data_IF_165584611023
#
_entry.id   IF_165584611023
#
_cell.length_a   1.000
_cell.length_b   1.000
_cell.length_c   1.000
_cell.angle_alpha   90.00
_cell.angle_beta   90.00
_cell.angle_gamma   90.00
#
_symmetry.space_group_name_H-M   'P 1'
#
loop_
_entity.id
_entity.type
_entity.pdbx_description
1 polymer ?
#
# COMPACT_ATOMS: atom_id res chain seq x y z
N UNK A 1 -12.51 2.43 -14.15
CA UNK A 1 -11.85 1.61 -13.16
C UNK A 1 -10.84 2.51 -13.03
N UNK A 2 -11.33 3.13 -11.36
CA UNK A 2 -10.32 4.03 -10.83
C UNK A 2 -9.06 2.52 -10.46
N UNK A 3 -8.16 3.31 -11.10
CA UNK A 3 -6.34 2.15 -10.74
C UNK A 3 -6.14 2.53 -9.12
N UNK A 4 -6.88 2.49 -8.30
CA UNK A 4 -6.08 3.27 -6.74
C UNK A 4 -5.47 2.24 -6.22
N UNK A 5 -4.87 1.39 -6.58
CA UNK A 5 -4.02 0.67 -5.78
C UNK A 5 -2.96 0.41 -7.10
N UNK A 6 -1.37 0.98 -6.45
CA UNK A 6 -0.46 1.58 -6.86
C UNK A 6 0.99 0.93 -6.35
N UNK A 7 1.63 0.10 -6.90
CA UNK A 7 2.62 -0.49 -6.31
C UNK A 7 4.26 0.59 -7.18
N UNK A 8 4.97 0.77 -6.10
CA UNK A 8 5.65 1.63 -6.58
C UNK A 8 7.17 0.78 -6.02
N UNK A 9 8.10 -0.08 -7.04
CA UNK A 9 9.27 -0.52 -6.92
C UNK A 9 10.80 -0.28 -7.32
N UNK A 10 11.42 -0.32 -6.36
CA UNK A 10 12.91 0.08 -6.60
C UNK A 10 14.33 -0.90 -5.55
N UNK A 11 15.41 -0.75 -6.13
CA UNK A 11 16.23 -0.78 -5.97
C UNK A 11 17.07 -0.14 -4.51
N UNK A 12 16.61 1.50 -5.10
CA UNK A 12 16.73 2.52 -4.29
C UNK A 12 15.42 3.29 -3.45
N UNK A 13 15.55 3.07 -2.33
CA UNK A 13 14.50 3.29 -1.14
C UNK A 13 14.38 4.91 -1.79
N UNK A 14 15.07 5.60 -1.73
CA UNK A 14 15.09 7.34 -1.26
C UNK A 14 14.07 7.42 -2.63
N UNK A 15 14.19 6.87 -3.87
CA UNK A 15 13.78 7.04 -5.19
C UNK A 15 12.06 6.93 -4.94
N UNK A 16 12.22 5.55 -4.39
CA UNK A 16 10.72 4.73 -4.37
C UNK A 16 9.80 5.66 -3.60
N UNK A 17 10.19 6.30 -2.17
CA UNK A 17 9.88 7.32 -1.02
C UNK A 17 9.28 8.52 -2.13
N UNK A 18 10.25 8.54 -2.71
CA UNK A 18 10.02 10.41 -3.28
C UNK A 18 9.04 10.16 -4.49
N UNK A 19 9.07 8.89 -5.06
CA UNK A 19 8.08 8.97 -6.19
C UNK A 19 6.85 8.65 -5.27
N UNK A 20 6.72 8.40 -4.40
CA UNK A 20 5.36 7.75 -3.54
C UNK A 20 5.22 8.99 -3.57
N UNK A 21 5.80 9.77 -2.36
CA UNK A 21 5.59 11.35 -2.01
C UNK A 21 4.95 12.04 -2.90
N UNK A 22 5.58 12.55 -4.28
CA UNK A 22 5.21 13.17 -5.38
C UNK A 22 3.59 12.42 -5.77
N UNK A 23 3.44 11.10 -5.43
CA UNK A 23 2.13 10.98 -6.07
C UNK A 23 0.98 10.91 -4.86
N UNK A 24 1.30 11.04 -3.59
CA UNK A 24 0.66 11.25 -3.13
C UNK A 24 -0.01 12.81 -2.32
N UNK A 25 1.51 13.66 -3.00
CA UNK A 25 1.02 15.07 -2.70
C UNK A 25 -0.15 15.59 -4.19
N UNK A 26 0.44 14.78 -5.22
CA UNK A 26 -0.72 14.40 -6.76
C UNK A 26 -2.29 15.09 -6.67
N UNK A 27 -2.24 13.44 -5.85
CA UNK A 27 -3.72 12.94 -5.61
C UNK A 27 -4.23 13.37 -4.68
N UNK A 28 -3.95 13.79 -3.05
CA UNK A 28 -4.72 14.50 -2.11
C UNK A 28 -5.02 16.10 -2.69
N UNK A 29 -3.98 16.77 -2.65
CA UNK A 29 -4.01 18.04 -3.41
C UNK A 29 -4.21 19.07 -2.02
N UNK A 30 -3.84 18.46 -1.41
CA UNK A 30 -4.29 18.77 0.46
C UNK A 30 -3.00 18.47 0.97
N UNK A 31 -2.75 19.52 2.18
CA UNK A 31 -1.92 18.83 3.53
C UNK A 31 -2.30 17.45 3.71
N UNK A 32 -0.98 16.81 4.08
CA UNK A 32 -1.34 15.17 5.00
C UNK A 32 -1.50 16.09 6.74
N UNK A 33 -2.52 14.60 6.76
CA UNK A 33 -3.00 14.73 8.19
C UNK A 33 -3.73 13.58 8.26
N UNK A 34 -3.82 13.58 9.79
CA UNK A 34 -4.09 11.93 10.44
C UNK A 34 -5.55 11.61 9.79
N UNK A 35 -6.43 12.16 8.87
CA UNK A 35 -7.55 11.90 8.01
C UNK A 35 -7.09 11.52 6.69
N UNK A 36 -6.55 12.20 6.20
CA UNK A 36 -6.38 11.85 4.97
C UNK A 36 -5.22 11.01 4.50
N UNK A 37 -4.12 10.61 5.18
CA UNK A 37 -3.05 9.86 4.98
C UNK A 37 -2.68 8.78 6.06
N UNK A 38 -2.83 7.95 5.98
CA UNK A 38 -2.36 6.67 7.06
C UNK A 38 -1.11 5.83 6.78
N UNK A 39 -0.30 5.48 6.86
CA UNK A 39 0.91 4.85 7.03
C UNK A 39 1.04 3.56 7.65
N UNK A 40 1.24 2.66 7.01
CA UNK A 40 1.62 1.36 7.30
C UNK A 40 3.23 0.85 6.88
N UNK A 41 3.47 -0.49 7.51
CA UNK A 41 4.82 -0.90 7.49
C UNK A 41 4.34 -2.59 7.68
N UNK A 42 4.75 -3.23 6.56
CA UNK A 42 4.21 -4.66 6.38
C UNK A 42 5.73 -5.71 7.17
N UNK A 43 6.98 -4.93 7.79
CA UNK A 43 7.54 -4.96 8.55
C UNK A 43 6.61 -5.46 10.44
N UNK A 44 5.88 -4.49 10.58
CA UNK A 44 5.38 -4.25 12.23
C UNK A 44 4.22 -4.98 12.50
N UNK A 45 3.43 -4.45 10.92
CA UNK A 45 1.59 -4.94 10.76
C UNK A 45 1.13 -5.57 10.04
N UNK A 46 0.46 -6.49 10.02
CA UNK A 46 -0.34 -7.48 9.17
C UNK A 46 -1.06 -6.96 8.52
N UNK A 47 -1.27 -7.69 7.41
CA UNK A 47 -1.88 -6.94 6.23
C UNK A 47 -3.49 -6.79 6.59
N UNK A 48 -4.03 -7.58 7.27
CA UNK A 48 -5.56 -7.47 7.68
C UNK A 48 -6.27 -6.28 7.57
N UNK A 49 -5.30 -5.73 9.21
CA UNK A 49 -5.81 -4.16 9.57
C UNK A 49 -5.64 -3.08 8.06
N UNK A 50 -4.59 -3.52 7.33
CA UNK A 50 -4.49 -2.21 6.77
C UNK A 50 -5.38 -2.33 5.38
N UNK A 51 -6.04 -3.25 4.68
CA UNK A 51 -6.74 -3.83 4.32
C UNK A 51 -9.11 -3.19 4.99
N UNK A 52 -8.74 -3.38 6.19
CA UNK A 52 -9.92 -2.62 6.85
C UNK A 52 -10.03 -1.07 6.99
N UNK A 53 -8.52 -0.60 6.99
CA UNK A 53 -8.10 0.52 7.01
C UNK A 53 -8.74 1.42 5.38
N UNK A 54 -8.22 0.84 4.28
CA UNK A 54 -8.78 1.04 3.05
C UNK A 54 -10.60 0.95 2.33
N UNK A 55 -11.21 0.17 4.26
CA UNK A 55 -12.78 0.19 3.34
C UNK A 55 -13.43 1.24 4.75
N UNK A 56 -12.78 2.01 5.67
CA UNK A 56 -13.29 3.01 6.25
C UNK A 56 -13.05 4.43 5.18
N UNK A 57 -14.34 5.29 5.60
CA UNK A 57 -14.40 5.99 4.92
C UNK A 57 -13.60 7.13 5.34
N UNK A 58 -13.10 8.17 4.89
CA UNK A 58 -12.59 9.58 5.34
C UNK A 58 -13.23 10.44 6.07
N UNK A 59 -13.21 11.03 6.93
CA UNK A 59 -14.16 11.43 8.02
C UNK A 59 -14.35 13.02 7.70
N UNK A 60 -13.60 13.17 7.49
CA UNK A 60 -13.43 15.00 7.12
C UNK A 60 -12.41 15.38 5.67
N UNK A 61 -12.40 14.67 4.68
CA UNK A 61 -11.70 14.60 3.58
C UNK A 61 -12.28 13.83 2.52
N UNK A 62 -12.42 14.58 1.56
CA UNK A 62 -12.77 13.07 0.13
C UNK A 62 -12.07 12.51 -0.03
N UNK A 63 -10.99 12.49 -0.42
CA UNK A 63 -9.71 11.64 -0.17
C UNK A 63 -8.94 11.24 0.99
N UNK A 64 -8.46 9.31 0.69
CA UNK A 64 -7.31 9.18 1.26
C UNK A 64 -6.52 8.27 0.99
N UNK A 65 -5.35 8.54 1.71
CA UNK A 65 -3.88 7.65 0.85
C UNK A 65 -3.66 6.53 2.03
N UNK A 66 -3.56 5.58 1.54
CA UNK A 66 -3.01 4.76 2.38
C UNK A 66 -1.47 3.98 1.91
N UNK A 67 -0.49 4.30 2.50
CA UNK A 67 0.54 4.12 2.44
C UNK A 67 1.34 2.88 2.90
N UNK A 68 1.42 1.50 2.17
CA UNK A 68 2.17 0.57 2.97
C UNK A 68 3.67 -0.22 2.42
N UNK A 69 4.39 1.03 3.32
CA UNK A 69 5.89 0.46 3.37
C UNK A 69 6.01 -1.01 3.80
N UNK A 70 7.37 -1.06 2.53
CA UNK A 70 7.90 -2.49 3.06
C UNK A 70 7.59 -3.99 2.22
N UNK A 71 6.81 -3.71 1.29
CA UNK A 71 5.80 -4.65 0.98
C UNK A 71 5.95 -5.97 0.12
N UNK A 72 6.75 -6.36 0.80
CA UNK A 72 7.83 -7.89 0.52
C UNK A 72 6.80 -8.58 0.07
N UNK A 73 5.33 -8.79 0.18
CA UNK A 73 4.17 -9.54 -0.08
C UNK A 73 4.40 -9.63 -1.66
N UNK A 74 5.04 -8.98 -2.49
CA UNK A 74 5.20 -8.73 -3.67
C UNK A 74 6.32 -9.52 -4.09
N UNK A 75 7.08 -10.11 -3.61
CA UNK A 75 8.47 -10.52 -3.84
C UNK A 75 8.17 -12.16 -3.26
N UNK A 76 9.30 -12.38 -3.63
CA UNK A 76 10.07 -13.88 -3.22
C UNK A 76 10.63 -14.21 -1.87
N UNK A 77 10.27 -13.13 -0.95
CA UNK A 77 10.82 -12.95 0.22
C UNK A 77 10.13 -13.72 1.37
N UNK A 78 10.71 -14.13 2.42
CA UNK A 78 10.24 -14.67 3.39
C UNK A 78 9.92 -13.67 4.44
N UNK A 79 8.68 -13.44 4.97
CA UNK A 79 7.86 -12.74 5.78
C UNK A 79 8.69 -12.39 6.93
N UNK A 80 9.23 -12.06 7.93
CA UNK A 80 9.35 -11.24 9.14
C UNK A 80 9.01 -12.88 9.93
N UNK A 81 9.74 -13.52 11.07
CA UNK A 81 9.49 -14.84 11.56
C UNK A 81 8.17 -14.86 12.43
N UNK A 82 7.72 -13.70 13.03
CA UNK A 82 6.69 -13.53 13.78
C UNK A 82 5.39 -13.10 13.09
N UNK A 83 5.09 -12.50 11.76
CA UNK A 83 4.07 -11.93 10.99
C UNK A 83 3.47 -13.14 10.15
N UNK A 84 1.59 -13.30 10.12
CA UNK A 84 1.43 -14.17 9.46
C UNK A 84 0.38 -13.42 8.59
N UNK A 85 1.07 -12.85 7.55
CA UNK A 85 -0.12 -12.02 6.43
C UNK A 85 -0.50 -13.15 5.74
N UNK A 86 -2.47 -12.62 5.85
CA UNK A 86 -2.98 -13.83 4.84
C UNK A 86 -3.01 -12.82 3.49
N UNK A 87 -2.23 -13.75 2.54
CA UNK A 87 -1.84 -13.10 1.44
C UNK A 87 -3.11 -13.93 0.99
N UNK A 88 -3.95 -14.78 0.71
CA UNK A 88 -5.33 -14.99 -0.08
C UNK A 88 -6.34 -14.19 0.03
N UNK A 89 -6.27 -13.43 1.47
CA UNK A 89 -7.47 -12.13 1.82
C UNK A 89 -6.51 -10.89 1.00
N UNK A 90 -5.11 -10.74 0.61
CA UNK A 90 -4.67 -9.37 -0.02
C UNK A 90 -4.83 -9.60 -1.44
N UNK A 91 -5.23 -10.98 -2.42
CA UNK A 91 -5.44 -11.06 -3.68
C UNK A 91 -7.00 -11.33 -4.09
N UNK A 92 -7.65 -11.58 -2.99
CA UNK A 92 -9.61 -10.92 -2.36
C UNK A 92 -9.39 -9.79 -2.55
N UNK A 93 -9.37 -9.15 -1.63
CA UNK A 93 -8.97 -7.42 -1.34
C UNK A 93 -8.61 -7.04 -2.92
N UNK A 94 -7.70 -7.30 -3.27
CA UNK A 94 -7.36 -5.95 -4.70
C UNK A 94 -8.17 -6.99 -5.72
N UNK A 95 -8.32 -7.91 -5.50
CA UNK A 95 -9.08 -8.00 -6.87
C UNK A 95 -11.03 -7.27 -6.58
N UNK A 96 -11.50 -7.50 -5.92
CA UNK A 96 -12.84 -6.64 -5.54
C UNK A 96 -12.65 -5.35 -5.17
N UNK A 97 -11.58 -4.71 -5.13
CA UNK A 97 -11.32 -3.67 -4.43
C UNK A 97 -11.96 -2.36 -5.24
N UNK A 98 -12.88 -2.09 -5.13
CA UNK A 98 -13.77 -0.59 -5.96
C UNK A 98 -13.70 0.48 -5.04
N UNK A 99 -13.10 0.82 -3.86
CA UNK A 99 -13.13 1.89 -3.09
C UNK A 99 -12.45 3.20 -3.70
N UNK A 100 -12.71 4.64 -3.57
CA UNK A 100 -12.26 5.49 -3.75
C UNK A 100 -11.20 6.17 -3.31
N UNK A 101 -10.43 4.91 -2.17
CA UNK A 101 -8.37 5.67 -1.51
C UNK A 101 -7.83 5.62 -2.19
N UNK A 102 -6.79 5.76 -2.49
CA UNK A 102 -5.47 5.67 -2.79
C UNK A 102 -4.55 4.80 -2.52
N UNK A 103 -4.17 3.82 -2.72
CA UNK A 103 -3.27 2.74 -2.03
C UNK A 103 -2.02 2.33 -2.84
N UNK A 104 -0.93 2.83 -1.67
CA UNK A 104 0.51 2.80 -2.36
C UNK A 104 1.05 1.86 -1.75
N UNK A 105 1.64 1.17 -2.55
CA UNK A 105 2.73 -0.27 -1.39
C UNK A 105 3.72 0.17 -2.31
N UNK A 106 4.69 0.15 -1.31
CA UNK A 106 6.47 0.57 -1.47
C UNK A 106 7.28 -0.39 -1.46
N UNK A 107 7.56 -1.44 -2.29
CA UNK A 107 9.03 -2.57 -2.04
C UNK A 107 10.21 -1.94 -2.87
N UNK A 108 10.95 -2.27 -1.91
CA UNK A 108 12.74 -2.25 -2.13
C UNK A 108 13.01 -2.97 -2.33
N UNK A 109 12.90 -3.45 -3.76
CA UNK A 109 13.41 -4.41 -4.50
C UNK A 109 13.50 -4.15 -5.91
N UNK A 110 14.33 -4.22 -6.95
CA UNK A 110 14.62 -3.91 -8.34
C UNK A 110 13.45 -5.36 -9.22
N UNK A 111 12.93 -6.08 -8.59
CA UNK A 111 11.84 -6.71 -9.40
C UNK A 111 10.87 -7.68 -8.22
N UNK A 112 9.37 -7.37 -8.72
CA UNK A 112 8.59 -8.12 -8.10
C UNK A 112 8.58 -9.91 -8.59
N UNK A 113 8.16 -10.54 -7.78
CA UNK A 113 7.51 -11.87 -8.19
C UNK A 113 6.75 -12.03 -9.63
N UNK A 114 7.73 -12.82 -10.25
CA UNK A 114 6.84 -12.57 -11.74
C UNK A 114 6.30 -14.80 -11.69
N UNK A 115 6.28 -15.40 -10.79
CA UNK A 115 5.42 -16.43 -10.37
C UNK A 115 3.93 -16.38 -11.83
N UNK A 116 3.76 -17.43 -12.24
CA UNK A 116 1.94 -17.19 -12.33
C UNK A 116 1.51 -18.34 -11.63
N UNK A 117 0.99 -18.27 -10.42
CA UNK A 117 0.25 -18.87 -9.86
C UNK A 117 -1.14 -19.12 -10.63
#
# INVERSE_FOLDING_TARGET
>A
MSDNIVTIYGDVPELVEKQSSELIDQYLQEEKDDFNFVKYNLLETEISPIIEETLTLPFFSDKKVILVKNAFVFTGEKAPKEMNHNIEQLIEFIEKYDGDNLIIFEVYQAKLDERKN
#
